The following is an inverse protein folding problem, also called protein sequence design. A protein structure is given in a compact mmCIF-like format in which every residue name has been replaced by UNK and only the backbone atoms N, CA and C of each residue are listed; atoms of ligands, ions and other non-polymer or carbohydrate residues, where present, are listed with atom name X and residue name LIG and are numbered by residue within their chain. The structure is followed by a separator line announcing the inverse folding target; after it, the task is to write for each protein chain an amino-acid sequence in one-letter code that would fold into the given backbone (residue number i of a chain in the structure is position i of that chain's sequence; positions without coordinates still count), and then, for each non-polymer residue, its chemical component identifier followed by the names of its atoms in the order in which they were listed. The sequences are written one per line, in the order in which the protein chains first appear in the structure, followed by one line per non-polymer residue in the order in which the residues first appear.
data_IF_047158803686
#
_entry.id   IF_047158803686
#
_cell.length_a   1.000
_cell.length_b   1.000
_cell.length_c   1.000
_cell.angle_alpha   90.00
_cell.angle_beta   90.00
_cell.angle_gamma   90.00
#
_symmetry.space_group_name_H-M   'P 1'
#
loop_
_entity.id
_entity.type
_entity.pdbx_description
1 polymer ?
#
# COMPACT_ATOMS: atom_id res chain seq x y z
N UNK A 1 -9.27 6.14 7.03
CA UNK A 1 -10.41 7.74 7.00
C UNK A 1 -9.49 8.85 6.97
N UNK A 2 -7.94 8.46 7.34
CA UNK A 2 -7.47 10.01 7.70
C UNK A 2 -7.59 10.86 5.67
N UNK A 3 -6.81 9.89 5.02
CA UNK A 3 -6.71 10.51 3.46
C UNK A 3 -7.92 10.76 2.68
N UNK A 4 -9.49 10.75 3.42
CA UNK A 4 -10.36 11.20 3.07
C UNK A 4 -10.88 12.53 3.36
N UNK A 5 -10.76 12.41 4.86
CA UNK A 5 -10.64 13.55 5.78
C UNK A 5 -9.82 14.69 5.51
N UNK A 6 -8.58 14.47 4.87
CA UNK A 6 -8.43 15.11 4.02
C UNK A 6 -8.27 16.02 3.13
N UNK A 7 -8.50 14.71 1.97
CA UNK A 7 -8.82 15.52 1.28
C UNK A 7 -10.32 16.32 0.72
N UNK A 8 -11.30 16.28 1.57
CA UNK A 8 -12.46 16.92 1.66
C UNK A 8 -12.40 18.04 2.33
N UNK A 9 -11.19 18.32 3.24
CA UNK A 9 -10.85 19.58 3.48
C UNK A 9 -9.95 20.41 2.35
N UNK A 10 -9.32 20.23 1.59
CA UNK A 10 -8.55 20.57 0.29
C UNK A 10 -9.43 20.86 -0.32
N UNK A 11 -10.11 19.78 -1.03
CA UNK A 11 -11.54 20.36 -1.76
C UNK A 11 -12.72 21.47 -1.17
N UNK A 12 -12.69 21.61 -0.10
CA UNK A 12 -13.71 22.72 0.47
C UNK A 12 -12.74 23.72 0.56
N UNK A 13 -11.50 23.93 0.36
CA UNK A 13 -11.05 24.81 0.83
C UNK A 13 -10.57 25.25 2.34
N UNK A 14 -11.06 24.43 2.93
CA UNK A 14 -10.88 25.19 4.66
C UNK A 14 -10.04 24.71 5.36
N UNK A 15 -8.89 24.09 4.84
CA UNK A 15 -7.65 23.84 5.39
C UNK A 15 -6.23 24.49 4.81
N UNK A 16 -5.37 25.20 5.76
CA UNK A 16 -4.36 25.86 5.24
C UNK A 16 -3.42 25.15 5.48
N UNK A 17 -3.12 23.46 4.60
CA UNK A 17 -2.10 22.91 4.50
C UNK A 17 -0.98 23.54 3.38
N UNK A 18 0.53 23.37 3.76
CA UNK A 18 1.50 23.86 3.08
C UNK A 18 2.13 22.54 2.52
N UNK A 19 1.85 21.57 2.43
CA UNK A 19 2.49 19.85 2.32
C UNK A 19 1.43 18.97 2.64
N UNK A 20 0.97 18.23 2.70
CA UNK A 20 0.60 16.91 2.55
C UNK A 20 1.19 15.27 1.95
N UNK A 21 1.09 14.17 2.26
CA UNK A 21 1.95 13.54 1.74
C UNK A 21 1.07 12.17 1.69
N UNK A 22 -0.32 12.22 0.73
CA UNK A 22 -1.46 11.15 0.48
C UNK A 22 -0.27 9.91 -0.50
N UNK A 23 -1.46 8.64 -1.04
CA UNK A 23 -0.79 8.08 -1.58
C UNK A 23 -0.96 8.13 -2.95
N UNK A 24 -0.26 7.38 -3.94
CA UNK A 24 -0.89 7.33 -5.03
C UNK A 24 -2.00 8.02 -6.05
N UNK A 25 -3.04 6.83 -5.38
CA UNK A 25 -4.47 7.20 -5.69
C UNK A 25 -5.15 8.50 -5.75
N UNK A 26 -4.74 9.30 -4.64
CA UNK A 26 -4.95 10.49 -3.97
C UNK A 26 -4.36 11.24 -4.83
N UNK A 27 -3.01 10.86 -5.15
CA UNK A 27 -2.19 12.11 -5.81
C UNK A 27 -2.98 12.10 -7.36
N UNK A 28 -3.26 11.23 -8.24
CA UNK A 28 -3.74 11.01 -9.37
C UNK A 28 -5.36 11.75 -9.48
N UNK A 29 -6.09 11.74 -8.35
CA UNK A 29 -7.57 12.43 -8.11
C UNK A 29 -7.48 13.91 -8.01
N UNK A 30 -5.62 14.13 -7.19
CA UNK A 30 -5.72 15.67 -6.74
C UNK A 30 -5.46 16.14 -8.23
N UNK A 31 -4.52 15.48 -9.11
CA UNK A 31 -4.53 15.79 -10.08
C UNK A 31 -5.58 16.19 -11.49
N UNK A 32 -6.23 15.33 -11.59
CA UNK A 32 -7.46 15.37 -12.09
C UNK A 32 -8.42 16.98 -11.56
N UNK A 33 -8.58 16.93 -10.46
CA UNK A 33 -9.44 17.46 -9.47
C UNK A 33 -8.59 19.36 -9.74
N UNK A 34 -7.43 19.49 -10.82
CA UNK A 34 -6.74 21.03 -10.20
C UNK A 34 -6.50 21.13 -9.02
N UNK A 35 -6.27 20.40 -7.80
CA UNK A 35 -5.96 20.60 -6.44
C UNK A 35 -4.32 20.85 -6.24
N UNK A 36 -3.87 20.48 -6.96
CA UNK A 36 -2.22 20.48 -6.67
C UNK A 36 -1.45 21.99 -7.02
N UNK A 37 -0.46 22.55 -7.12
CA UNK A 37 0.80 23.02 -7.65
C UNK A 37 1.70 22.61 -7.97
N UNK A 38 2.51 22.95 -8.86
CA UNK A 38 3.63 22.43 -9.29
C UNK A 38 4.79 22.95 -8.43
N UNK A 39 5.27 21.78 -8.21
CA UNK A 39 6.64 22.14 -7.56
C UNK A 39 8.60 22.59 -8.16
N UNK A 40 8.14 23.55 -7.48
CA UNK A 40 9.55 24.96 -7.81
C UNK A 40 10.98 24.40 -7.72
N UNK A 41 11.34 23.50 -8.41
CA UNK A 41 12.81 22.75 -8.58
C UNK A 41 14.01 24.13 -8.55
N UNK A 42 13.76 25.13 -8.57
CA UNK A 42 14.95 26.15 -8.31
C UNK A 42 15.03 26.63 -6.97
N UNK A 43 15.91 25.60 -6.37
CA UNK A 43 16.61 26.00 -5.11
C UNK A 43 17.80 26.97 -4.79
N UNK A 44 17.99 27.48 -5.62
CA UNK A 44 19.50 28.68 -5.97
C UNK A 44 20.39 28.06 -5.76
N UNK A 45 21.50 28.22 -4.45
CA UNK A 45 22.34 27.39 -4.14
C UNK A 45 22.72 26.60 -3.65
N UNK A 46 21.22 25.89 -3.20
CA UNK A 46 21.13 24.43 -2.38
C UNK A 46 21.03 23.49 -3.58
N UNK A 47 21.36 22.19 -3.56
CA UNK A 47 21.25 21.06 -4.86
C UNK A 47 19.60 20.96 -4.95
N UNK A 48 19.22 20.08 -5.75
CA UNK A 48 18.23 19.55 -6.04
C UNK A 48 18.16 18.15 -5.64
N UNK A 49 17.86 17.80 -4.25
CA UNK A 49 18.01 16.52 -4.03
C UNK A 49 16.65 15.54 -4.70
N UNK A 50 15.54 16.32 -4.96
CA UNK A 50 14.56 15.50 -5.47
C UNK A 50 15.12 14.66 -6.69
N UNK A 51 16.60 14.83 -7.01
CA UNK A 51 16.75 14.12 -7.90
C UNK A 51 18.06 12.94 -7.33
N UNK A 52 17.59 12.62 -6.07
CA UNK A 52 18.00 11.48 -5.78
C UNK A 52 16.48 10.44 -6.01
N UNK A 53 15.80 10.70 -5.95
CA UNK A 53 14.10 9.87 -6.47
C UNK A 53 14.75 8.68 -7.17
N UNK A 54 14.55 7.34 -6.56
CA UNK A 54 14.46 6.54 -8.24
C UNK A 54 14.11 6.61 -9.05
N UNK A 55 14.66 6.36 -10.57
CA UNK A 55 13.64 6.57 -11.34
C UNK A 55 12.67 5.69 -11.59
N UNK A 56 12.93 4.48 -11.36
CA UNK A 56 11.76 3.59 -11.12
C UNK A 56 10.52 4.31 -10.62
N UNK A 57 11.11 4.87 -9.63
CA UNK A 57 9.43 5.50 -8.99
C UNK A 57 9.01 6.27 -9.32
N UNK A 58 10.04 7.58 -10.08
CA UNK A 58 9.12 8.41 -10.78
C UNK A 58 8.30 7.80 -11.44
N UNK A 59 9.10 6.50 -12.71
CA UNK A 59 7.84 6.29 -13.85
C UNK A 59 7.10 5.65 -13.16
N UNK A 60 6.75 5.17 -11.96
CA UNK A 60 5.63 4.77 -11.52
C UNK A 60 5.02 5.95 -11.20
N UNK A 61 5.21 7.34 -10.39
CA UNK A 61 4.93 8.15 -9.89
C UNK A 61 3.68 8.95 -11.55
N UNK A 62 4.30 8.83 -12.63
CA UNK A 62 4.11 9.43 -13.84
C UNK A 62 3.22 8.28 -14.74
N UNK A 63 2.78 7.16 -14.26
CA UNK A 63 1.46 6.58 -14.93
C UNK A 63 0.61 7.24 -14.04
N UNK A 64 -0.06 7.90 -13.01
CA UNK A 64 -1.02 8.63 -12.33
C UNK A 64 -1.24 10.15 -13.02
N UNK A 65 -0.05 10.53 -13.97
CA UNK A 65 -0.26 11.58 -14.58
C UNK A 65 -1.84 11.91 -15.48
N UNK A 66 -2.49 13.37 -15.05
CA UNK A 66 -4.08 13.17 -15.44
C UNK A 66 -4.21 14.56 -15.80
N UNK A 67 -5.48 15.04 -16.47
CA UNK A 67 -5.88 16.10 -16.94
C UNK A 67 -4.56 17.28 -17.54
N UNK A 68 -3.90 16.25 -18.12
CA UNK A 68 -2.30 17.26 -18.87
C UNK A 68 -1.39 17.60 -18.11
N UNK A 69 -1.68 17.04 -16.36
CA UNK A 69 -0.48 17.24 -15.80
C UNK A 69 0.71 15.95 -15.55
N UNK A 70 1.92 16.46 -15.83
CA UNK A 70 2.35 14.90 -15.41
C UNK A 70 3.08 14.46 -13.69
N UNK A 71 3.19 13.74 -13.65
CA UNK A 71 2.68 13.76 -12.09
C UNK A 71 3.87 14.41 -11.52
N UNK A 72 4.92 13.96 -12.04
CA UNK A 72 6.79 14.10 -10.98
C UNK A 72 6.80 16.18 -11.24
N UNK A 73 5.70 16.80 -11.94
CA UNK A 73 6.05 18.08 -11.71
C UNK A 73 5.59 18.66 -10.23
N UNK A 74 4.45 17.38 -9.83
CA UNK A 74 3.40 18.06 -8.87
C UNK A 74 3.62 17.21 -7.43
N UNK A 75 4.41 16.27 -7.62
CA UNK A 75 4.15 15.09 -6.38
C UNK A 75 5.91 14.55 -6.32
N UNK A 76 6.19 14.76 -5.27
CA UNK A 76 7.68 13.73 -5.13
C UNK A 76 7.49 12.43 -4.51
N UNK A 77 7.52 11.32 -4.60
CA UNK A 77 8.01 10.40 -3.55
C UNK A 77 8.40 10.24 -2.61
N UNK A 78 7.96 9.68 -1.39
CA UNK A 78 8.45 9.77 -0.78
C UNK A 78 8.93 8.49 0.28
N UNK A 79 8.06 7.45 0.58
CA UNK A 79 7.72 5.94 1.28
C UNK A 79 7.39 5.06 0.01
N UNK A 80 7.39 3.78 -0.18
CA UNK A 80 7.07 2.90 -0.98
C UNK A 80 6.91 0.96 -0.55
N UNK A 81 6.54 0.41 -1.24
CA UNK A 81 6.82 -1.15 -0.46
C UNK A 81 5.45 -2.00 -1.35
N UNK A 82 5.52 -3.04 -1.05
CA UNK A 82 4.42 -3.49 -1.91
C UNK A 82 3.08 -4.27 -1.18
N UNK A 83 2.49 -4.60 -1.41
CA UNK A 83 1.47 -5.46 -0.23
C UNK A 83 1.63 -7.03 -0.53
N UNK A 84 1.45 -7.43 0.65
CA UNK A 84 1.74 -9.46 0.91
C UNK A 84 1.13 -10.05 1.47
N UNK A 85 1.24 -11.50 1.85
CA UNK A 85 0.79 -11.99 3.20
C UNK A 85 2.17 -11.88 4.36
N UNK A 86 2.15 -11.34 5.08
CA UNK A 86 2.49 -11.84 6.75
C UNK A 86 2.29 -12.94 7.35
N UNK A 87 2.83 -14.02 7.28
CA UNK A 87 2.26 -15.33 8.08
C UNK A 87 3.32 -16.03 9.13
N UNK A 88 2.46 -16.75 9.86
CA UNK A 88 3.10 -17.34 11.63
C UNK A 88 3.66 -18.81 10.49
N UNK A 89 5.14 -18.63 10.69
CA UNK A 89 6.05 -19.77 10.13
C UNK A 89 5.56 -21.11 10.64
N UNK A 90 5.26 -20.99 12.48
CA UNK A 90 5.20 -22.27 12.69
C UNK A 90 3.45 -23.25 12.42
N UNK A 91 2.61 -22.19 12.26
CA UNK A 91 1.02 -22.53 11.56
C UNK A 91 1.10 -22.51 10.38
N UNK A 92 1.67 -21.84 8.97
CA UNK A 92 1.57 -21.31 7.60
C UNK A 92 2.84 -22.52 6.98
N UNK A 93 2.64 -23.19 6.30
CA UNK A 93 3.74 -23.35 5.42
C UNK A 93 4.41 -22.25 4.50
N UNK A 94 5.37 -22.12 4.25
CA UNK A 94 6.05 -20.75 2.98
C UNK A 94 5.39 -21.32 1.45
N UNK A 95 4.69 -22.75 1.17
CA UNK A 95 4.27 -23.41 0.05
C UNK A 95 3.16 -22.55 -0.10
N UNK A 96 2.20 -22.98 1.28
CA UNK A 96 1.02 -21.73 1.38
C UNK A 96 0.72 -20.57 1.01
N UNK A 97 1.85 -19.84 1.48
CA UNK A 97 2.01 -18.01 0.63
C UNK A 97 2.31 -17.90 -0.55
N UNK A 98 2.86 -19.04 -1.07
CA UNK A 98 2.54 -18.81 -2.71
C UNK A 98 1.56 -18.13 -3.52
N UNK A 99 0.44 -18.36 -3.03
CA UNK A 99 -0.88 -17.66 -3.50
C UNK A 99 -1.64 -17.32 -2.93
N UNK A 100 -2.15 -16.40 -3.19
CA UNK A 100 -3.46 -15.19 -2.44
C UNK A 100 -4.57 -16.47 -2.07
N UNK A 101 -4.58 -17.59 -2.92
CA UNK A 101 -5.14 -18.36 -2.38
C UNK A 101 -4.95 -19.09 -1.03
N UNK A 102 -4.32 -18.62 -0.57
CA UNK A 102 -4.24 -19.33 0.72
C UNK A 102 -4.83 -18.46 1.75
N UNK A 103 -5.69 -17.32 1.48
CA UNK A 103 -6.56 -16.38 2.43
C UNK A 103 -7.69 -16.65 2.50
N UNK A 104 -8.37 -17.51 1.42
CA UNK A 104 -9.63 -18.68 1.51
C UNK A 104 -9.02 -19.92 1.46
N UNK A 105 -8.26 -20.43 1.94
CA UNK A 105 -8.16 -21.70 2.43
C UNK A 105 -8.57 -22.02 4.27
N UNK A 106 -9.88 -22.63 4.17
CA UNK A 106 -10.63 -22.71 5.23
C UNK A 106 -9.65 -23.50 6.58
N UNK A 107 -8.78 -23.81 6.18
CA UNK A 107 -7.69 -24.17 7.29
C UNK A 107 -7.28 -23.00 8.17
N UNK A 108 -7.34 -22.08 7.56
CA UNK A 108 -6.93 -20.49 8.58
C UNK A 108 -8.09 -20.15 9.02
N UNK A 109 -9.00 -20.65 9.15
CA UNK A 109 -10.52 -19.89 9.25
C UNK A 109 -10.53 -19.00 10.93
N UNK A 110 -10.94 -17.84 10.91
CA UNK A 110 -10.94 -17.04 12.09
C UNK A 110 -9.36 -17.07 12.39
N UNK A 111 -8.35 -16.97 11.38
CA UNK A 111 -6.77 -16.84 11.56
C UNK A 111 -6.05 -15.80 10.57
N UNK A 112 -7.03 -14.94 10.40
CA UNK A 112 -6.89 -14.13 9.01
C UNK A 112 -6.99 -12.59 9.37
N UNK A 113 -5.85 -11.71 9.40
CA UNK A 113 -6.24 -10.61 9.64
C UNK A 113 -6.16 -9.53 7.90
N UNK A 114 -7.23 -8.59 7.61
CA UNK A 114 -7.24 -8.50 6.43
C UNK A 114 -7.19 -6.78 6.15
N UNK A 115 -6.20 -6.27 5.59
CA UNK A 115 -6.65 -4.33 5.73
C UNK A 115 -7.81 -4.41 5.74
N UNK A 116 -8.05 -2.92 6.37
CA UNK A 116 -9.22 -1.89 6.45
C UNK A 116 -8.95 -1.09 5.01
N UNK A 117 -8.71 -1.55 4.20
CA UNK A 117 -8.28 -1.03 2.66
C UNK A 117 -9.27 -1.02 1.91
N UNK A 118 -10.79 -0.58 1.34
CA UNK A 118 -11.45 -1.64 0.44
C UNK A 118 -10.42 -1.89 -0.76
N UNK A 119 -9.39 -0.96 -1.31
CA UNK A 119 -8.26 -0.86 -2.49
C UNK A 119 -7.48 -1.65 -2.62
N UNK A 120 -7.00 -2.11 -1.24
CA UNK A 120 -5.47 -3.67 -1.36
C UNK A 120 -6.78 -5.01 -1.27
N UNK A 121 -7.55 -4.64 -0.67
CA UNK A 121 -8.78 -5.88 -0.71
C UNK A 121 -9.37 -5.97 -1.52
N UNK A 122 -9.43 -4.75 -2.56
CA UNK A 122 -10.29 -4.78 -3.96
C UNK A 122 -9.43 -5.75 -5.24
N UNK A 123 -8.14 -5.45 -4.74
CA UNK A 123 -7.13 -5.83 -6.34
C UNK A 123 -7.11 -7.09 -6.00
N UNK A 124 -6.36 -7.71 -4.39
CA UNK A 124 -6.49 -9.25 -3.81
C UNK A 124 -7.40 -10.10 -4.58
N UNK A 125 -8.50 -9.46 -4.03
CA UNK A 125 -10.19 -10.46 -4.27
C UNK A 125 -10.06 -10.34 -6.24
N UNK A 126 -9.80 -9.01 -6.74
CA UNK A 126 -9.91 -9.62 -8.35
C UNK A 126 -9.00 -10.69 -8.73
N UNK A 127 -7.45 -10.09 -8.87
CA UNK A 127 -6.62 -11.49 -8.96
C UNK A 127 -6.79 -12.34 -8.42
N UNK A 128 -7.32 -12.86 -7.29
CA UNK A 128 -7.91 -14.34 -7.16
C UNK A 128 -9.34 -14.41 -7.75
N UNK A 129 -9.87 -13.78 -8.16
CA UNK A 129 -11.35 -14.22 -8.78
C UNK A 129 -11.07 -14.96 -10.55
N UNK A 130 -10.00 -13.67 -11.10
CA UNK A 130 -9.35 -14.59 -12.14
C UNK A 130 -8.10 -15.05 -12.54
N UNK A 131 -7.45 -15.74 -10.98
CA UNK A 131 -6.56 -16.06 -11.36
C UNK A 131 -6.09 -17.08 -12.48
N UNK A 132 -6.86 -17.85 -13.02
CA UNK A 132 -6.99 -19.12 -14.04
C UNK A 132 -6.87 -18.20 -15.84
N UNK A 133 -7.49 -17.00 -15.20
CA UNK A 133 -6.88 -16.39 -16.50
C UNK A 133 -5.81 -15.29 -16.55
N UNK A 134 -5.16 -15.03 -15.35
CA UNK A 134 -3.74 -14.88 -15.45
C UNK A 134 -2.84 -16.05 -15.76
N UNK A 135 -2.88 -17.08 -15.33
CA UNK A 135 -2.34 -18.07 -15.35
C UNK A 135 -2.27 -18.73 -16.61
N UNK A 136 -3.51 -18.27 -17.76
CA UNK A 136 -3.29 -18.45 -19.26
C UNK A 136 -2.97 -17.38 -19.76
N UNK A 137 -2.22 -16.02 -19.56
CA UNK A 137 -2.06 -14.70 -19.99
C UNK A 137 -3.02 -13.78 -20.93
N UNK A 138 -4.53 -14.36 -20.29
CA UNK A 138 -5.35 -13.64 -20.88
C UNK A 138 -6.05 -12.25 -20.72
N UNK A 139 -4.89 -12.45 -19.33
CA UNK A 139 -5.31 -10.79 -18.50
C UNK A 139 -4.11 -10.54 -17.74
N UNK A 140 -3.84 -9.23 -17.48
CA UNK A 140 -2.41 -8.50 -16.85
C UNK A 140 -2.90 -8.16 -15.14
N UNK A 141 -1.90 -8.39 -13.96
CA UNK A 141 -2.32 -7.64 -12.65
C UNK A 141 -2.87 -6.37 -13.01
N UNK A 142 -2.03 -4.93 -13.85
CA UNK A 142 -2.09 -3.76 -14.21
C UNK A 142 -4.06 -3.46 -14.35
N UNK A 143 -4.70 -5.13 -15.53
CA UNK A 143 -5.84 -4.17 -15.99
C UNK A 143 -6.68 -4.73 -14.94
N UNK A 144 -6.27 -6.25 -14.35
CA UNK A 144 -7.48 -6.66 -13.14
C UNK A 144 -7.22 -5.22 -11.76
N UNK A 145 -6.11 -4.88 -11.37
CA UNK A 145 -5.94 -4.35 -10.46
C UNK A 145 -7.06 -2.54 -10.15
N UNK A 146 -7.16 -2.40 -11.54
CA UNK A 146 -7.58 -1.35 -12.20
C UNK A 146 -8.98 -1.74 -12.91
N UNK A 147 -9.91 -2.54 -12.69
CA UNK A 147 -11.18 -2.89 -13.42
C UNK A 147 -11.88 -2.58 -12.29
N UNK A 148 -12.48 -1.12 -12.40
CA UNK A 148 -13.76 -0.84 -11.67
C UNK A 148 -15.25 -1.37 -12.51
N UNK A 149 -15.41 -2.22 -13.28
CA UNK A 149 -16.28 -2.33 -14.25
C UNK A 149 -17.58 -2.79 -12.97
N UNK A 150 -19.62 -3.10 -13.37
CA UNK A 150 -20.18 -3.40 -12.47
C UNK A 150 -20.00 -5.01 -12.52
N UNK A 151 -19.24 -5.72 -13.26
CA UNK A 151 -18.48 -7.23 -13.67
C UNK A 151 -17.95 -7.68 -12.74
N UNK A 152 -16.66 -6.14 -12.77
CA UNK A 152 -15.67 -6.79 -11.93
C UNK A 152 -16.09 -6.43 -10.25
N UNK A 153 -16.71 -5.07 -9.75
CA UNK A 153 -17.28 -4.85 -8.57
C UNK A 153 -17.91 -6.36 -7.91
N UNK A 154 -18.60 -7.35 -8.63
CA UNK A 154 -19.47 -7.92 -8.46
C UNK A 154 -18.87 -9.16 -8.03
N UNK A 155 -17.88 -9.28 -8.94
CA UNK A 155 -16.76 -10.65 -8.93
C UNK A 155 -16.19 -10.48 -7.58
N UNK A 156 -15.30 -9.06 -6.85
CA UNK A 156 -15.24 -8.98 -5.81
C UNK A 156 -15.80 -8.89 -4.51
N UNK A 157 -17.38 -8.81 -4.55
CA UNK A 157 -18.00 -8.72 -3.45
C UNK A 157 -18.51 -9.92 -3.30
N UNK A 158 -18.42 -10.93 -4.34
CA UNK A 158 -18.68 -12.28 -4.05
C UNK A 158 -17.45 -12.68 -3.12
N UNK A 159 -16.17 -12.73 -3.84
CA UNK A 159 -14.64 -13.12 -3.53
C UNK A 159 -14.50 -13.05 -1.72
N UNK A 160 -14.90 -11.36 -1.72
CA UNK A 160 -14.75 -11.02 -0.31
C UNK A 160 -15.84 -11.39 0.76
N UNK A 161 -17.07 -11.69 0.21
CA UNK A 161 -18.00 -12.80 1.43
C UNK A 161 -17.83 -13.54 1.56
N UNK A 162 -17.35 -14.54 -0.01
CA UNK A 162 -16.42 -15.80 0.48
C UNK A 162 -15.83 -15.91 1.72
N UNK A 163 -14.52 -14.89 1.30
CA UNK A 163 -13.40 -14.62 2.38
C UNK A 163 -13.56 -14.77 3.79
N UNK A 164 -14.96 -13.93 4.21
CA UNK A 164 -15.73 -13.38 5.19
C UNK A 164 -15.43 -14.42 6.80
N UNK A 165 -15.81 -15.74 6.36
CA UNK A 165 -15.35 -16.66 7.58
C UNK A 165 -14.34 -16.97 7.80
N UNK A 166 -13.24 -16.71 7.31
CA UNK A 166 -11.64 -16.83 8.06
C UNK A 166 -11.04 -15.66 8.46
N UNK A 167 -11.76 -14.29 8.08
CA UNK A 167 -11.28 -12.88 8.51
C UNK A 167 -11.51 -13.03 10.44
N UNK A 168 -10.47 -12.63 11.39
CA UNK A 168 -10.75 -12.46 12.39
C UNK A 168 -11.40 -11.14 12.76
N UNK A 169 -10.61 -10.22 11.94
CA UNK A 169 -10.64 -9.25 11.90
C UNK A 169 -10.15 -8.19 10.67
N UNK A 170 -10.89 -7.06 10.38
CA UNK A 170 -10.02 -5.66 9.39
C UNK A 170 -9.76 -4.99 10.32
N UNK A 171 -7.93 -4.77 9.71
CA UNK A 171 -7.16 -3.86 10.77
C UNK A 171 -6.77 -3.00 9.87
N UNK A 172 -6.23 -1.74 10.54
CA UNK A 172 -5.49 -0.40 9.65
C UNK A 172 -4.56 -0.28 10.71
N UNK A 173 -4.17 -0.66 11.73
CA UNK A 173 -2.87 -0.47 12.39
C UNK A 173 -2.58 -1.37 13.52
N UNK A 174 -3.54 -2.52 14.09
CA UNK A 174 -3.25 -3.82 15.29
C UNK A 174 -3.04 -4.73 14.12
N UNK A 175 -3.11 -5.24 13.22
CA UNK A 175 -2.46 -6.72 13.25
C UNK A 175 -1.07 -6.84 13.05
N UNK A 176 -0.23 -5.61 13.22
CA UNK A 176 1.11 -6.07 13.41
C UNK A 176 1.21 -6.30 14.40
N UNK A 177 0.80 -6.24 15.73
CA UNK A 177 1.07 -6.27 17.02
C UNK A 177 0.41 -7.78 16.92
N UNK A 178 -1.09 -7.81 16.57
CA UNK A 178 -2.14 -9.32 16.86
C UNK A 178 -0.97 -10.28 16.07
N UNK A 179 0.40 -10.70 15.30
CA UNK A 179 0.85 -10.73 14.59
C UNK A 179 2.28 -11.54 15.30
N UNK A 180 2.65 -10.06 16.05
CA UNK A 180 3.68 -10.83 17.17
C UNK A 180 3.20 -10.96 18.23
N UNK A 181 1.86 -11.25 18.38
CA UNK A 181 1.85 -12.03 19.84
C UNK A 181 0.82 -13.02 19.47
N UNK A 182 1.67 -14.09 18.05
CA UNK A 182 1.00 -15.19 17.55
C UNK A 182 -0.48 -15.30 17.83
N UNK A 183 -1.52 -14.02 17.42
CA UNK A 183 -2.74 -14.24 17.69
C UNK A 183 -3.49 -14.68 16.42
N UNK A 184 -2.95 -14.24 15.54
CA UNK A 184 -3.36 -14.60 13.99
C UNK A 184 -2.31 -15.30 13.51
N UNK A 185 -2.50 -16.27 11.93
CA UNK A 185 -1.75 -16.77 11.24
C UNK A 185 -1.31 -16.12 10.02
N UNK A 186 -2.21 -15.58 9.35
CA UNK A 186 -2.17 -14.72 8.30
C UNK A 186 -2.54 -13.24 8.56
N UNK A 187 -1.59 -12.54 7.16
CA UNK A 187 -2.39 -10.76 7.70
C UNK A 187 -1.56 -10.68 6.15
N UNK A 188 -2.92 -10.40 5.48
CA UNK A 188 -3.12 -9.32 4.55
C UNK A 188 -2.28 -8.45 4.87
N UNK A 189 -1.21 -7.78 4.08
CA UNK A 189 -0.38 -6.39 5.05
C UNK A 189 0.58 -5.56 4.07
N UNK A 190 1.15 -4.53 4.29
CA UNK A 190 1.82 -3.90 3.97
C UNK A 190 3.25 -4.37 4.05
N UNK A 191 4.52 -4.22 3.10
CA UNK A 191 6.03 -4.70 3.48
C UNK A 191 6.52 -3.82 4.75
N UNK A 192 6.20 -2.75 5.00
CA UNK A 192 6.68 -1.93 5.99
C UNK A 192 6.37 -2.25 7.25
N UNK A 193 5.24 -2.47 7.63
CA UNK A 193 4.19 -3.22 8.65
C UNK A 193 4.49 -4.46 9.15
N UNK A 194 5.23 -5.44 7.90
CA UNK A 194 5.21 -6.58 7.83
C UNK A 194 6.69 -6.91 8.55
N UNK A 195 8.15 -6.23 7.93
CA UNK A 195 9.39 -5.90 8.46
C UNK A 195 9.40 -5.15 10.00
N UNK A 196 8.61 -4.35 10.55
CA UNK A 196 8.28 -3.71 11.90
C UNK A 196 7.43 -5.23 12.51
N UNK A 197 6.56 -6.07 12.17
CA UNK A 197 6.15 -7.07 12.67
C UNK A 197 7.34 -8.26 12.88
N UNK A 198 8.25 -8.80 12.32
CA UNK A 198 9.05 -9.42 12.29
C UNK A 198 9.89 -9.28 13.02
N UNK A 199 10.83 -8.00 13.02
CA UNK A 199 11.50 -7.76 14.14
C UNK A 199 10.76 -8.14 15.53
N UNK A 200 9.97 -7.38 15.74
CA UNK A 200 9.31 -7.21 17.44
C UNK A 200 8.92 -8.73 17.95
N UNK A 201 8.85 -9.33 17.03
CA UNK A 201 8.00 -10.90 16.76
C UNK A 201 9.08 -11.76 17.25
N UNK A 202 10.24 -11.80 16.42
CA UNK A 202 11.52 -12.09 17.06
C UNK A 202 12.17 -11.99 18.17
N UNK A 203 12.07 -11.22 18.82
CA UNK A 203 12.12 -10.50 20.24
C UNK A 203 11.30 -11.45 21.45
N UNK A 204 9.81 -11.63 20.92
CA UNK A 204 9.05 -12.75 21.93
C UNK A 204 8.80 -14.50 21.29
N UNK A 205 10.07 -14.50 20.77
CA UNK A 205 10.28 -16.02 19.94
C UNK A 205 8.87 -17.12 19.21
N UNK A 206 8.61 -15.20 18.45
CA UNK A 206 7.31 -15.55 16.94
C UNK A 206 7.85 -15.42 15.85
N UNK A 207 8.16 -16.61 15.28
CA UNK A 207 8.55 -16.76 13.85
C UNK A 207 7.66 -16.53 12.95
N UNK A 208 7.68 -14.95 12.21
CA UNK A 208 7.17 -14.47 11.02
C UNK A 208 7.86 -14.44 9.42
N UNK A 209 7.04 -14.49 8.56
CA UNK A 209 7.64 -14.67 7.48
C UNK A 209 6.59 -13.67 6.54
N UNK A 210 7.20 -12.87 5.28
CA UNK A 210 6.45 -11.87 4.44
C UNK A 210 6.23 -12.89 3.03
N UNK A 211 5.47 -12.99 2.22
CA UNK A 211 5.52 -13.12 0.99
C UNK A 211 4.79 -12.43 -0.12
N UNK A 212 4.75 -11.84 -1.65
CA UNK A 212 4.23 -11.69 -2.29
C UNK A 212 3.77 -12.36 -3.24
N UNK A 213 2.70 -13.13 -3.28
CA UNK A 213 2.17 -14.31 -4.18
C UNK A 213 2.77 -14.36 -5.67
N UNK A 214 2.57 -15.33 -5.99
CA UNK A 214 2.97 -15.77 -7.29
C UNK A 214 1.95 -14.93 -8.39
N UNK A 215 0.84 -14.58 -8.20
CA UNK A 215 -0.20 -14.12 -8.99
C UNK A 215 0.25 -12.26 -8.81
N UNK A 216 0.99 -12.12 -8.12
CA UNK A 216 1.06 -10.58 -8.02
C UNK A 216 0.35 -9.42 -7.16
N UNK A 217 0.75 -8.42 -6.70
CA UNK A 217 0.33 -7.63 -6.17
C UNK A 217 0.27 -6.31 -6.21
N UNK A 218 -0.18 -5.20 -4.95
CA UNK A 218 0.10 -4.23 -5.51
C UNK A 218 1.35 -3.30 -5.14
N UNK A 219 1.86 -2.62 -5.38
CA UNK A 219 3.26 -1.90 -5.34
C UNK A 219 2.29 -0.16 -5.26
N UNK A 220 2.84 0.01 -4.02
CA UNK A 220 2.10 1.42 -3.63
C UNK A 220 3.63 2.63 -3.49
N UNK A 221 3.42 3.72 -3.57
CA UNK A 221 4.09 4.56 -2.60
C UNK A 221 2.80 5.39 -2.10
N UNK A 222 3.20 6.60 -1.30
CA UNK A 222 3.01 7.86 -0.57
C UNK A 222 4.17 9.09 -1.25
N UNK A 223 3.40 10.35 -1.59
CA UNK A 223 4.38 11.41 -2.23
C UNK A 223 3.44 12.77 -1.79
N UNK A 224 4.94 13.31 -1.89
CA UNK A 224 4.90 14.62 -1.02
C UNK A 224 4.03 15.67 -2.00
N UNK A 225 3.02 16.38 -1.49
CA UNK A 225 2.55 17.16 -2.88
C UNK A 225 2.43 18.00 -2.02
N UNK A 226 2.06 19.45 -2.81
CA UNK A 226 1.47 20.92 -2.43
C UNK A 226 0.21 21.63 -2.55
N UNK A 227 -0.64 21.41 -1.96
CA UNK A 227 -2.38 21.59 -2.07
C UNK A 227 -2.40 23.05 -3.05
N UNK A 228 -3.07 23.38 -3.64
CA UNK A 228 -3.41 24.28 -4.09
C UNK A 228 -3.72 26.20 -3.41
N UNK A 229 -4.10 25.89 -2.67
CA UNK A 229 -4.18 26.81 -1.55
C UNK A 229 -3.25 26.81 -0.52
N UNK A 230 -1.93 26.38 -0.94
CA UNK A 230 -0.80 26.59 -0.08
C UNK A 230 -0.66 28.56 -0.07
N UNK A 231 -0.25 28.66 1.53
CA UNK A 231 0.34 30.31 1.11
C UNK A 231 1.72 29.88 1.41
N UNK A 232 2.48 28.84 1.54
CA UNK A 232 4.06 29.09 1.28
C UNK A 232 4.82 27.52 0.59
N UNK A 233 4.40 28.00 -0.69
CA UNK A 233 4.66 27.00 -1.26
C UNK A 233 6.29 26.68 -2.07
N UNK A 234 6.43 28.16 -1.82
CA UNK A 234 8.11 27.73 -2.10
C UNK A 234 8.79 26.98 -0.71
N UNK A 235 8.49 27.40 0.66
CA UNK A 235 8.72 26.65 1.62
C UNK A 235 8.65 25.28 1.68
N UNK A 236 7.53 25.04 0.81
CA UNK A 236 7.40 23.38 0.69
C UNK A 236 8.00 23.21 -0.18
N UNK A 237 7.98 23.34 -1.51
CA UNK A 237 9.35 22.71 -2.13
C UNK A 237 10.34 22.92 -1.60
N UNK A 238 11.28 23.69 -0.87
CA UNK A 238 12.51 23.30 0.34
C UNK A 238 12.41 22.26 1.15
N UNK A 239 11.32 22.17 1.64
CA UNK A 239 11.02 20.97 3.31
C UNK A 239 10.93 19.77 2.01
N UNK A 240 10.46 19.65 0.84
CA UNK A 240 10.45 18.30 0.09
C UNK A 240 11.75 17.72 -0.68
N UNK A 241 11.91 18.84 -1.14
CA UNK A 241 14.13 18.76 -1.24
C UNK A 241 15.01 18.49 0.04
N UNK A 242 14.47 18.73 0.85
CA UNK A 242 15.07 17.93 2.02
C UNK A 242 15.00 16.89 2.57
N UNK A 243 13.89 16.37 2.41
CA UNK A 243 13.43 14.94 2.69
C UNK A 243 14.17 14.44 2.02
N UNK A 244 14.74 14.74 0.47
CA UNK A 244 15.33 13.46 -0.48
C UNK A 244 16.61 13.67 -0.19
N UNK A 245 17.23 14.38 0.91
CA UNK A 245 18.58 13.84 1.27
C UNK A 245 18.93 12.25 1.74
N UNK A 246 19.60 11.89 1.27
CA UNK A 246 19.81 10.52 1.76
C UNK A 246 20.32 10.37 2.96
N UNK A 247 20.81 11.24 3.81
CA UNK A 247 20.82 10.74 5.67
C UNK A 247 19.71 11.15 6.31
N UNK A 248 18.35 12.24 5.62
CA UNK A 248 17.44 12.21 6.04
C UNK A 248 16.61 10.92 5.36
N UNK A 249 16.70 10.70 4.80
CA UNK A 249 16.20 9.39 4.12
C UNK A 249 16.20 8.37 4.93
N UNK A 250 17.56 8.19 5.03
CA UNK A 250 17.97 6.83 6.33
C UNK A 250 17.44 7.17 7.50
N UNK A 251 17.30 8.42 8.13
CA UNK A 251 16.49 8.72 9.46
C UNK A 251 15.12 8.38 9.35
N UNK A 252 14.36 8.63 8.66
CA UNK A 252 13.31 8.95 7.91
C UNK A 252 12.91 6.84 7.73
N UNK A 253 13.80 6.18 7.29
CA UNK A 253 13.47 5.05 6.85
C UNK A 253 13.61 3.94 8.62
N UNK A 254 14.36 4.26 9.36
CA UNK A 254 15.07 4.03 10.57
C UNK A 254 13.79 4.64 11.73
N UNK A 255 12.79 5.78 11.98
CA UNK A 255 11.91 5.85 12.36
C UNK A 255 10.39 5.73 11.73
N UNK A 256 10.34 4.98 10.52
CA UNK A 256 8.68 4.67 9.99
C UNK A 256 9.14 3.16 9.79
N UNK A 257 10.31 2.47 9.69
CA UNK A 257 10.35 1.42 8.94
C UNK A 257 9.82 1.06 7.70
N UNK A 258 9.51 2.13 6.77
CA UNK A 258 9.17 1.96 5.72
C UNK A 258 10.81 2.51 4.75
N UNK A 259 9.91 2.22 3.63
CA UNK A 259 11.60 2.08 2.53
C UNK A 259 10.91 3.87 2.14
N UNK A 260 11.98 4.12 1.93
CA UNK A 260 12.21 5.17 1.27
C UNK A 260 12.79 5.38 -0.20
N UNK A 261 11.67 6.05 -0.96
CA UNK A 261 11.80 6.29 -2.33
C UNK A 261 13.04 7.03 -3.27
N UNK A 262 14.52 7.31 -2.36
CA UNK A 262 15.82 8.05 -2.55
C UNK A 262 16.68 6.47 -2.64
N UNK A 263 17.26 6.74 -3.91
CA UNK A 263 18.04 5.89 -4.83
C UNK A 263 19.40 6.19 -4.79
N UNK A 264 20.27 7.06 -3.86
CA UNK A 264 21.33 7.19 -3.20
C UNK A 264 22.21 6.25 -3.76
N UNK A 265 23.92 6.33 -3.79
CA UNK A 265 24.89 5.30 -3.33
C UNK A 265 24.99 5.39 -1.94
N UNK A 266 25.23 6.03 -0.97
CA UNK A 266 24.65 6.49 0.84
C UNK A 266 23.51 5.66 0.96
N UNK A 267 22.73 5.47 -0.02
CA UNK A 267 21.61 4.75 1.00
C UNK A 267 21.63 3.24 0.94
N UNK A 268 22.19 2.72 -0.69
CA UNK A 268 22.54 1.38 -1.38
C UNK A 268 23.61 1.18 0.16
N UNK A 269 24.97 1.68 0.30
CA UNK A 269 25.29 1.42 1.23
C UNK A 269 25.29 1.07 2.65
N UNK A 270 24.30 1.82 3.04
CA UNK A 270 24.27 1.86 4.61
C UNK A 270 23.00 0.71 4.72
N UNK A 271 22.43 0.23 3.79
CA UNK A 271 21.20 -0.57 3.57
C UNK A 271 21.54 -2.10 3.58
N UNK A 272 22.67 -1.99 3.28
CA UNK A 272 23.88 -3.51 2.36
C UNK A 272 24.33 -3.65 4.06
N UNK A 273 23.72 -5.24 3.84
CA UNK A 273 24.45 -6.14 4.68
C UNK A 273 24.24 -7.19 4.11
N UNK A 274 25.57 -8.22 3.93
CA UNK A 274 25.96 -9.73 3.45
C UNK A 274 25.91 -10.59 4.39
N UNK A 275 25.97 -10.11 6.00
CA UNK A 275 25.67 -11.56 6.88
C UNK A 275 24.22 -11.73 6.97
N UNK A 276 23.43 -10.95 7.03
CA UNK A 276 21.61 -10.81 7.29
C UNK A 276 21.27 -11.45 6.13
N UNK A 277 21.59 -11.02 4.78
CA UNK A 277 20.95 -10.79 3.51
C UNK A 277 22.25 -11.97 2.61
N UNK A 278 22.45 -13.11 2.94
CA UNK A 278 23.73 -13.02 2.09
C UNK A 278 23.22 -14.07 0.49
N UNK A 279 21.84 -13.73 0.57
CA UNK A 279 21.61 -13.90 -1.32
C UNK A 279 21.39 -12.57 -2.11
N UNK A 280 21.93 -12.35 -2.79
CA UNK A 280 21.67 -10.95 -3.47
C UNK A 280 20.12 -10.99 -3.98
N UNK A 281 19.94 -9.66 -4.10
CA UNK A 281 18.75 -9.14 -4.97
C UNK A 281 19.11 -8.51 -5.90
N UNK A 282 18.22 -8.71 -6.98
CA UNK A 282 18.30 -7.52 -8.29
C UNK A 282 17.66 -6.39 -8.29
N UNK A 283 18.34 -5.15 -7.69
CA UNK A 283 17.42 -3.90 -7.40
C UNK A 283 18.47 -2.76 -8.56
N UNK A 284 18.71 -3.07 -9.63
CA UNK A 284 19.17 -2.48 -10.76
C UNK A 284 17.92 -1.55 -11.36
N UNK A 285 16.62 -1.99 -11.09
CA UNK A 285 15.50 -0.90 -11.81
C UNK A 285 15.26 0.49 -10.69
N UNK A 286 15.87 -0.29 -9.43
CA UNK A 286 15.96 0.79 -8.12
C UNK A 286 16.97 1.94 -8.13
N UNK A 287 17.85 1.08 -7.81
CA UNK A 287 19.27 1.90 -7.88
C UNK A 287 20.56 2.12 -9.10
N UNK A 288 19.92 1.44 -10.05
CA UNK A 288 21.05 1.49 -10.74
C UNK A 288 21.96 -0.15 -11.38
N UNK A 289 22.85 0.38 -12.35
CA UNK A 289 23.75 -0.84 -12.17
C UNK A 289 24.22 -1.36 -10.87
N UNK A 290 24.53 -0.44 -10.29
CA UNK A 290 25.05 -0.83 -8.65
C UNK A 290 24.11 -1.37 -7.64
N UNK A 291 22.76 -1.81 -8.17
CA UNK A 291 21.67 -2.13 -7.27
C UNK A 291 21.66 -4.04 -7.58
N UNK A 292 22.52 -4.30 -9.11
CA UNK A 292 22.13 -5.30 -9.45
C UNK A 292 22.49 -6.73 -8.69
N UNK A 293 23.37 -6.78 -7.54
CA UNK A 293 23.75 -7.85 -6.94
C UNK A 293 23.33 -7.21 -5.54
N UNK A 294 23.02 -6.61 -5.33
CA UNK A 294 22.45 -5.68 -3.54
C UNK A 294 22.38 -6.97 -2.45
N UNK A 295 22.82 -6.68 -0.99
CA UNK A 295 22.51 -7.53 0.23
C UNK A 295 22.17 -7.10 1.08
N UNK A 296 20.52 -6.57 0.29
CA UNK A 296 19.54 -5.79 1.27
C UNK A 296 18.24 -6.72 1.67
N UNK A 297 17.28 -6.41 2.75
CA UNK A 297 16.27 -7.13 3.09
C UNK A 297 15.34 -7.07 1.65
N UNK A 298 14.94 -8.22 0.97
CA UNK A 298 14.44 -8.76 0.44
C UNK A 298 12.82 -8.27 0.14
N UNK A 299 12.46 -7.79 1.54
CA UNK A 299 11.19 -7.47 2.10
C UNK A 299 10.86 -5.79 1.47
N UNK A 300 11.85 -5.37 2.22
CA UNK A 300 12.19 -3.96 2.03
C UNK A 300 12.60 -3.59 0.59
N UNK A 301 13.54 -3.94 0.11
CA UNK A 301 13.51 -4.03 -1.07
C UNK A 301 13.65 -5.42 -2.39
N UNK A 302 12.20 -5.70 -2.52
CA UNK A 302 12.08 -6.68 -3.50
C UNK A 302 12.41 -7.07 -4.62
N UNK A 303 12.91 -8.44 -4.96
CA UNK A 303 13.57 -8.28 -6.77
C UNK A 303 12.88 -7.89 -7.59
N UNK A 304 13.74 -7.69 -8.75
CA UNK A 304 13.26 -6.89 -9.91
C UNK A 304 12.07 -7.95 -10.42
N UNK A 305 12.14 -9.40 -10.34
CA UNK A 305 10.90 -10.05 -10.74
C UNK A 305 9.67 -10.01 -9.91
N UNK A 306 9.67 -9.79 -8.26
CA UNK A 306 8.30 -9.73 -7.63
C UNK A 306 8.10 -8.33 -8.47
N UNK A 307 8.43 -7.15 -8.11
CA UNK A 307 8.10 -5.91 -8.77
C UNK A 307 7.33 -6.01 -10.26
N UNK A 308 7.88 -6.74 -10.92
CA UNK A 308 7.39 -7.12 -12.13
C UNK A 308 5.84 -7.85 -12.70
N UNK A 309 5.56 -8.21 -11.56
CA UNK A 309 4.34 -8.55 -11.16
C UNK A 309 3.61 -8.28 -10.32
N UNK A 310 3.69 -7.05 -10.14
CA UNK A 310 3.06 -5.91 -9.41
C UNK A 310 2.00 -4.79 -9.79
N UNK A 311 1.44 -4.09 -9.61
CA UNK A 311 0.76 -3.18 -10.25
C UNK A 311 0.27 -1.99 -8.99
N UNK A 312 0.00 -0.59 -9.44
CA UNK A 312 0.03 0.56 -8.80
C UNK A 312 -1.58 0.30 -8.73
N UNK A 313 -2.25 0.70 -7.83
CA UNK A 313 -3.52 0.83 -8.35
C UNK A 313 -3.86 2.43 -8.22
N UNK A 314 -5.03 2.65 -9.17
CA UNK A 314 -5.46 3.98 -9.18
C UNK A 314 -6.86 4.62 -8.49
N UNK A 315 -7.08 5.64 -8.85
CA UNK A 315 -8.03 5.69 -8.80
C UNK A 315 -9.28 5.95 -9.10
N UNK A 316 -10.62 5.21 -8.71
CA UNK A 316 -11.49 4.86 -9.35
C UNK A 316 -12.21 5.56 -9.59
N UNK A 317 -12.16 6.83 -9.62
CA UNK A 317 -12.65 8.30 -10.45
C UNK A 317 -14.29 7.52 -10.25
N UNK A 318 -14.81 8.09 -10.85
CA UNK A 318 -16.87 8.05 -11.05
C UNK A 318 -17.09 6.96 -10.28
N UNK A 319 -16.25 5.55 -10.42
CA UNK A 319 -16.95 4.33 -9.81
C UNK A 319 -16.74 4.47 -8.25
N UNK A 320 -15.91 5.43 -7.84
CA UNK A 320 -15.87 5.39 -6.29
C UNK A 320 -17.31 5.20 -5.42
N UNK A 321 -18.63 5.61 -5.98
CA UNK A 321 -19.55 5.17 -4.85
C UNK A 321 -19.67 3.81 -4.78
N UNK A 322 -19.71 2.79 -6.17
CA UNK A 322 -19.93 1.71 -6.35
C UNK A 322 -19.38 1.19 -5.57
N UNK A 323 -17.53 1.08 -5.27
CA UNK A 323 -16.73 0.32 -4.85
C UNK A 323 -17.31 0.47 -3.54
N UNK A 324 -17.53 1.52 -2.95
CA UNK A 324 -17.84 2.00 -1.56
C UNK A 324 -18.98 1.42 -1.02
N UNK A 325 -19.98 1.34 -1.70
CA UNK A 325 -21.64 0.47 -1.55
C UNK A 325 -20.77 -0.76 -1.33
N UNK A 326 -20.09 -1.71 -2.25
CA UNK A 326 -19.92 -2.90 -2.26
C UNK A 326 -18.98 -3.24 -1.25
N UNK A 327 -17.96 -2.41 -0.59
CA UNK A 327 -17.17 -2.55 0.26
C UNK A 327 -18.09 -2.37 2.03
N UNK A 328 -19.25 -1.66 2.29
CA UNK A 328 -20.34 -0.88 2.49
C UNK A 328 -21.09 -2.97 3.43
N UNK A 329 -21.39 -3.19 2.02
CA UNK A 329 -21.58 -4.51 2.22
C UNK A 329 -20.96 -5.87 2.53
N UNK A 330 -20.05 -5.43 2.26
CA UNK A 330 -19.00 -6.74 2.47
C UNK A 330 -18.55 -6.76 3.64
N UNK A 331 -18.39 -5.75 4.40
CA UNK A 331 -18.72 -4.93 6.01
C UNK A 331 -19.40 -5.21 6.80
N UNK A 332 -20.59 -5.01 6.24
CA UNK A 332 -22.09 -4.89 6.87
C UNK A 332 -22.59 -5.94 7.52
N UNK A 333 -22.79 -7.25 6.33
CA UNK A 333 -22.91 -8.37 6.74
C UNK A 333 -22.57 -9.06 8.16
N UNK A 334 -21.83 -8.44 8.77
CA UNK A 334 -21.39 -8.88 10.28
C UNK A 334 -22.43 -8.46 11.21
N UNK A 335 -23.32 -7.61 11.04
CA UNK A 335 -24.45 -7.43 11.69
C UNK A 335 -25.44 -8.98 11.74
N UNK A 336 -25.27 -9.92 12.36
CA UNK A 336 -25.94 -10.92 12.13
C UNK A 336 -27.76 -10.53 12.44
N UNK A 337 -28.32 -11.11 11.25
CA UNK A 337 -30.24 -10.47 11.31
C UNK A 337 -30.86 -10.67 12.64
N UNK A 338 -29.86 -11.50 13.48
CA UNK A 338 -30.53 -11.47 14.76
C UNK A 338 -29.99 -10.51 15.65
N UNK A 339 -28.86 -9.83 15.64
CA UNK A 339 -28.71 -8.37 16.50
C UNK A 339 -29.58 -7.34 16.01
N UNK A 340 -30.00 -7.09 14.62
CA UNK A 340 -30.78 -5.87 14.27
C UNK A 340 -32.15 -6.33 14.79
N UNK A 341 -32.92 -7.19 14.71
CA UNK A 341 -33.70 -7.76 15.51
C UNK A 341 -34.02 -7.12 16.77
N UNK A 342 -32.89 -7.76 17.64
CA UNK A 342 -32.48 -7.71 18.90
C UNK A 342 -32.79 -6.27 18.92
N UNK A 343 -31.68 -5.46 18.51
CA UNK A 343 -31.96 -3.85 18.76
C UNK A 343 -33.36 -3.49 18.45
N UNK A 344 -34.23 -3.60 17.11
CA UNK A 344 -35.53 -3.37 17.02
C UNK A 344 -36.61 -3.78 17.98
N UNK A 345 -36.40 -5.25 18.06
CA UNK A 345 -37.11 -5.30 19.98
C UNK A 345 -36.52 -4.27 20.73
N UNK A 346 -35.60 -4.04 20.91
CA UNK A 346 -34.95 -3.02 22.46
C UNK A 346 -35.57 -1.57 21.89
N UNK A 347 -35.76 -0.80 20.97
CA UNK A 347 -36.43 0.10 20.94
C UNK A 347 -37.69 -0.16 20.65
N UNK A 348 -38.30 -0.63 20.27
CA UNK A 348 -40.03 -1.19 20.19
C UNK A 348 -40.41 -0.97 22.48
N UNK A 349 -39.42 -2.08 22.73
CA UNK A 349 -39.51 -1.92 24.46
C UNK A 349 -39.30 -0.66 24.93
N UNK A 350 -38.74 0.60 24.75
CA UNK A 350 -38.20 1.66 25.03
C UNK A 350 -39.04 2.87 24.65
N UNK A 351 -40.08 2.39 23.85
CA UNK A 351 -41.07 3.25 23.06
C UNK A 351 -42.43 2.83 23.31
N UNK A 352 -42.84 1.41 24.18
CA UNK A 352 -43.74 1.57 24.96
C UNK A 352 -43.91 1.58 26.47
#
# INVERSE_FOLDING_TARGET
MLFRSMLSKIERGHEDYDVVCPSEYIIERMLRKDLLLPIDTAFGKTPNYISNVSPYIVEQIDATSNNGRIAHHYAVPYMWGTCGILYNKVHVPISDTQTWGTLWNRKYQGKLLMKDSYRDSYGTALIWAHRKDLEAGKVTVPQLMNDYSPAAVAAVEKELKALKPNIEGWEADFGKETMTKGKAYLNMTWSGDAVWAIEEAGKVGVELGYEVPEEGSNVWFDGWVIPKYSRNPKAAAYFINYLCQEDVALANMETTGYVSSVAGKKVLEAMSDTEAYPQPVNLAYFFGEEGRNAHLNPIMYPDSSIVARCAMIHDAGDHTPEVLDMWSKVKGDNLGGGIVIFLLAVVLALTV
#
